data_IF_660423376666
#
_entry.id   IF_660423376666
#
_cell.length_a   1.000
_cell.length_b   1.000
_cell.length_c   1.000
_cell.angle_alpha   90.00
_cell.angle_beta   90.00
_cell.angle_gamma   90.00
#
_symmetry.space_group_name_H-M   'P 1'
#
loop_
_entity.id
_entity.type
_entity.pdbx_description
1 polymer ?
#
# COMPACT_ATOMS: atom_id res chain seq x y z
N UNK A 1 12.79 21.62 -29.81
CA UNK A 1 12.02 21.14 -30.21
C UNK A 1 12.10 19.89 -29.34
N UNK A 2 11.69 19.36 -28.18
CA UNK A 2 11.20 18.27 -28.02
C UNK A 2 10.00 17.76 -28.24
N UNK A 3 9.85 16.53 -28.48
CA UNK A 3 8.78 15.68 -29.68
C UNK A 3 7.30 15.72 -28.45
N UNK A 4 6.80 16.16 -29.32
CA UNK A 4 5.23 15.80 -29.06
C UNK A 4 4.71 14.66 -28.89
N UNK A 5 6.05 13.46 -29.13
CA UNK A 5 5.83 11.60 -29.26
C UNK A 5 5.23 11.30 -28.61
N UNK A 6 5.70 11.69 -26.98
CA UNK A 6 5.55 11.06 -25.94
C UNK A 6 4.22 11.22 -25.68
N UNK A 7 3.14 11.86 -25.94
CA UNK A 7 1.82 12.21 -25.38
C UNK A 7 0.69 11.37 -26.56
N UNK A 8 1.19 11.12 -27.89
CA UNK A 8 1.02 10.41 -28.69
C UNK A 8 0.35 8.89 -28.35
N UNK A 9 1.79 8.34 -27.86
CA UNK A 9 1.87 7.06 -27.29
C UNK A 9 1.13 6.91 -26.17
N UNK A 10 1.59 7.56 -25.47
CA UNK A 10 0.26 7.46 -23.89
C UNK A 10 -0.79 7.12 -24.27
N UNK A 11 -1.36 8.16 -25.44
CA UNK A 11 -3.04 7.94 -25.65
C UNK A 11 -3.25 6.99 -26.30
N UNK A 12 -2.44 6.17 -27.26
CA UNK A 12 -2.58 4.91 -28.02
C UNK A 12 -2.66 3.52 -27.22
N UNK A 13 -2.03 3.74 -25.69
CA UNK A 13 -1.66 2.86 -25.29
C UNK A 13 -2.80 2.72 -23.95
N UNK A 14 -3.47 3.27 -23.76
CA UNK A 14 -4.36 4.06 -23.20
C UNK A 14 -6.22 3.36 -23.71
N UNK A 15 -6.10 3.50 -25.39
CA UNK A 15 -6.96 3.26 -25.88
C UNK A 15 -7.04 1.46 -26.23
N UNK A 16 -6.02 1.23 -26.02
CA UNK A 16 -5.66 -0.22 -26.52
C UNK A 16 -6.12 -1.16 -25.51
N UNK A 17 -5.75 -0.37 -24.21
CA UNK A 17 -6.22 -0.89 -22.54
C UNK A 17 -7.34 -1.45 -22.61
N UNK A 18 -8.58 0.37 -23.25
CA UNK A 18 -9.65 0.25 -23.11
C UNK A 18 -10.44 -0.93 -23.81
N UNK A 19 -10.03 -1.19 -25.10
CA UNK A 19 -10.15 -1.78 -26.11
C UNK A 19 -10.21 -3.38 -25.48
N UNK A 20 -9.25 -4.07 -24.69
CA UNK A 20 -9.01 -4.87 -24.20
C UNK A 20 -9.99 -5.23 -23.31
N UNK A 21 -10.64 -4.79 -22.27
CA UNK A 21 -11.09 -4.73 -21.87
C UNK A 21 -12.73 -4.30 -21.48
N UNK A 22 -12.83 -3.58 -22.70
CA UNK A 22 -14.39 -3.39 -23.60
C UNK A 22 -14.70 -4.37 -24.20
N UNK A 23 -13.87 -5.32 -24.80
CA UNK A 23 -14.01 -6.68 -25.39
C UNK A 23 -14.43 -7.85 -24.19
N UNK A 24 -14.29 -7.30 -23.24
CA UNK A 24 -14.46 -9.05 -22.75
C UNK A 24 -15.82 -9.29 -22.11
N UNK A 25 -15.44 -10.77 -22.12
CA UNK A 25 -17.04 -11.83 -22.63
C UNK A 25 -17.27 -12.50 -20.96
N UNK A 26 -17.79 -12.39 -20.37
CA UNK A 26 -17.65 -12.68 -19.19
C UNK A 26 -18.00 -15.16 -19.34
N UNK A 27 -18.40 -14.86 -20.30
CA UNK A 27 -19.04 -16.15 -20.46
C UNK A 27 -17.74 -17.53 -21.11
N UNK A 28 -16.90 -16.97 -21.28
CA UNK A 28 -15.21 -17.11 -21.73
C UNK A 28 -14.25 -16.99 -20.42
N UNK A 29 -14.93 -17.20 -18.92
CA UNK A 29 -14.24 -17.30 -18.18
C UNK A 29 -14.78 -17.54 -16.97
N UNK A 30 -13.74 -18.36 -16.15
CA UNK A 30 -13.57 -19.55 -14.62
C UNK A 30 -13.99 -18.25 -13.76
N UNK A 31 -14.62 -18.17 -12.84
CA UNK A 31 -14.32 -17.73 -11.48
C UNK A 31 -13.67 -17.64 -10.74
N UNK A 32 -12.77 -16.72 -10.29
CA UNK A 32 -11.95 -16.80 -9.52
C UNK A 32 -12.12 -17.70 -8.06
N UNK A 33 -11.27 -18.35 -8.24
CA UNK A 33 -11.22 -19.00 -6.69
C UNK A 33 -10.49 -18.91 -5.50
N UNK A 34 -9.80 -17.85 -5.51
CA UNK A 34 -8.83 -16.91 -5.01
C UNK A 34 -9.36 -17.64 -3.39
N UNK A 35 -8.23 -18.41 -2.50
CA UNK A 35 -8.39 -18.67 -1.17
C UNK A 35 -9.42 -17.64 -0.14
N UNK A 36 -8.48 -16.18 -0.39
CA UNK A 36 -9.21 -15.40 0.46
C UNK A 36 -10.98 -15.04 0.37
N UNK A 37 -11.34 -15.70 -0.47
CA UNK A 37 -13.34 -15.42 -0.75
C UNK A 37 -13.37 -16.42 0.84
N UNK A 38 -12.62 -17.51 0.94
CA UNK A 38 -13.20 -18.33 1.91
C UNK A 38 -12.93 -17.55 3.25
N UNK A 39 -12.21 -17.20 2.99
CA UNK A 39 -11.26 -16.39 4.47
C UNK A 39 -12.23 -14.90 4.79
N UNK A 40 -12.64 -14.29 3.83
CA UNK A 40 -13.79 -13.41 3.80
C UNK A 40 -15.40 -13.83 4.55
N UNK A 41 -15.36 -15.22 3.86
CA UNK A 41 -16.89 -15.57 4.55
C UNK A 41 -16.81 -16.11 5.47
N UNK A 42 -15.90 -16.51 5.86
CA UNK A 42 -15.50 -17.14 7.60
C UNK A 42 -15.54 -15.72 8.35
N UNK A 43 -14.81 -14.89 7.86
CA UNK A 43 -14.93 -13.87 9.13
C UNK A 43 -16.46 -13.10 9.45
N UNK A 44 -16.99 -12.52 7.48
CA UNK A 44 -17.99 -12.19 7.68
C UNK A 44 -19.07 -12.92 6.98
N UNK A 45 -19.95 -13.87 7.64
CA UNK A 45 -20.77 -15.14 7.26
C UNK A 45 -21.64 -14.86 6.08
N UNK A 46 -22.33 -12.97 6.24
CA UNK A 46 -23.26 -12.88 5.88
C UNK A 46 -22.95 -12.25 4.08
N UNK A 47 -21.58 -12.06 3.86
CA UNK A 47 -21.42 -11.88 2.75
C UNK A 47 -21.83 -12.90 1.35
N UNK A 48 -22.31 -12.52 0.67
CA UNK A 48 -22.13 -13.24 -0.44
C UNK A 48 -21.43 -12.90 -1.60
N UNK A 49 -20.50 -14.24 -2.37
CA UNK A 49 -19.52 -13.91 -2.96
C UNK A 49 -20.44 -14.57 -4.73
N UNK A 50 -20.95 -14.22 -5.52
CA UNK A 50 -21.76 -15.28 -6.57
C UNK A 50 -20.66 -15.52 -7.49
N UNK A 51 -21.31 -16.68 -8.06
CA UNK A 51 -19.64 -16.68 -9.40
C UNK A 51 -19.96 -15.38 -10.67
N UNK A 52 -20.94 -15.53 -11.13
CA UNK A 52 -21.12 -14.18 -11.86
C UNK A 52 -20.08 -12.48 -11.27
N UNK A 53 -20.41 -12.53 -9.99
CA UNK A 53 -19.49 -11.41 -10.03
C UNK A 53 -18.34 -11.90 -9.78
N UNK A 54 -17.60 -13.18 -9.01
CA UNK A 54 -16.12 -13.48 -9.46
C UNK A 54 -15.59 -13.59 -10.37
N UNK A 55 -16.37 -14.01 -11.52
CA UNK A 55 -15.91 -14.43 -13.07
C UNK A 55 -15.21 -12.80 -13.64
N UNK A 56 -15.91 -11.16 -13.27
CA UNK A 56 -15.27 -10.36 -13.35
C UNK A 56 -14.22 -9.47 -13.00
N UNK A 57 -13.48 -10.33 -12.01
CA UNK A 57 -11.92 -9.61 -11.59
C UNK A 57 -10.79 -10.20 -12.32
N UNK A 58 -10.23 -9.55 -12.07
CA UNK A 58 -8.71 -9.85 -12.75
C UNK A 58 -7.57 -9.06 -11.71
N UNK A 59 -7.77 -9.34 -10.34
CA UNK A 59 -6.58 -8.66 -9.69
C UNK A 59 -5.66 -9.94 -9.60
N UNK A 60 -4.45 -9.43 -8.75
CA UNK A 60 -3.14 -10.27 -8.19
C UNK A 60 -3.34 -10.67 -7.12
N UNK A 61 -3.78 -10.16 -6.28
CA UNK A 61 -3.65 -10.03 -4.98
C UNK A 61 -4.88 -9.81 -4.05
N UNK A 62 -5.13 -9.55 -3.41
CA UNK A 62 -6.16 -8.88 -2.30
C UNK A 62 -6.08 -7.73 -0.91
N UNK A 63 -5.87 -6.56 -1.66
CA UNK A 63 -5.83 -5.59 -0.87
C UNK A 63 -6.91 -5.24 -0.24
N UNK A 64 -8.26 -5.89 -0.26
CA UNK A 64 -9.49 -5.59 0.74
C UNK A 64 -9.57 -6.23 2.22
N UNK A 65 -8.65 -7.60 2.13
CA UNK A 65 -8.42 -8.03 3.41
C UNK A 65 -7.11 -7.11 4.47
N UNK A 66 -6.73 -6.82 3.67
CA UNK A 66 -5.39 -5.90 4.37
C UNK A 66 -6.06 -3.87 4.52
N UNK A 67 -7.08 -3.88 4.15
CA UNK A 67 -7.78 -2.94 4.18
C UNK A 67 -8.71 -2.89 5.43
N UNK A 68 -9.10 -3.96 5.93
CA UNK A 68 -10.16 -4.67 6.57
C UNK A 68 -9.08 -5.12 7.74
N UNK A 69 -8.06 -5.44 7.98
CA UNK A 69 -6.59 -5.36 9.03
C UNK A 69 -6.48 -4.14 9.73
N UNK A 70 -6.13 -2.96 8.71
CA UNK A 70 -6.30 -2.03 8.86
C UNK A 70 -6.90 -1.51 9.43
N UNK A 71 -8.79 -1.12 9.32
CA UNK A 71 -9.49 -0.75 9.47
C UNK A 71 -9.73 -1.56 11.19
N UNK A 72 -9.52 -2.93 11.08
CA UNK A 72 -9.69 -3.26 12.84
C UNK A 72 -8.69 -2.79 13.37
N UNK A 73 -7.15 -2.44 13.17
CA UNK A 73 -5.92 -2.02 13.94
C UNK A 73 -6.45 -0.69 14.68
N UNK A 74 -7.13 0.08 13.90
CA UNK A 74 -7.47 1.75 14.37
C UNK A 74 -8.38 1.38 15.11
N UNK A 75 -9.23 0.58 15.58
CA UNK A 75 -10.26 -0.18 16.51
C UNK A 75 -11.74 0.61 15.90
N UNK A 76 -12.10 1.05 14.87
CA UNK A 76 -13.18 1.98 14.06
C UNK A 76 -14.31 0.19 14.20
N UNK A 77 -15.46 1.39 14.26
CA UNK A 77 -16.98 0.13 13.80
C UNK A 77 -16.95 0.58 12.38
N UNK A 78 -17.69 -0.78 11.88
CA UNK A 78 -17.76 -1.01 10.59
C UNK A 78 -18.33 -0.20 10.44
N UNK A 79 -20.10 0.41 11.19
CA UNK A 79 -20.86 1.27 10.91
C UNK A 79 -20.53 2.54 10.67
N UNK A 80 -19.14 2.83 10.86
CA UNK A 80 -19.01 4.03 10.61
C UNK A 80 -18.55 4.82 8.64
N UNK A 81 -18.89 5.66 8.83
CA UNK A 81 -19.17 5.78 7.80
C UNK A 81 -17.37 6.22 7.13
N UNK A 82 -17.08 5.64 5.86
CA UNK A 82 -15.66 5.75 5.57
C UNK A 82 -15.80 6.36 3.18
N UNK A 83 -15.03 6.86 3.43
CA UNK A 83 -14.84 6.99 1.79
C UNK A 83 -13.51 6.04 1.39
N UNK A 84 -14.21 5.25 0.03
CA UNK A 84 -13.37 4.33 -0.64
C UNK A 84 -13.14 4.65 -2.03
N UNK A 85 -11.90 4.45 -2.51
CA UNK A 85 -11.53 4.60 -4.19
C UNK A 85 -11.22 3.22 -4.21
N UNK A 86 -12.31 2.48 -5.13
CA UNK A 86 -11.32 1.34 -5.84
C UNK A 86 -10.78 1.79 -7.52
N UNK A 87 -9.57 1.67 -7.34
CA UNK A 87 -8.69 2.33 -8.74
C UNK A 87 -8.44 1.21 -9.34
N UNK A 88 -9.55 1.47 -10.83
CA UNK A 88 -9.04 0.10 -12.06
C UNK A 88 -10.19 -1.16 -11.24
N UNK A 89 -10.70 -1.38 -10.34
CA UNK A 89 -11.79 -2.00 -10.17
C UNK A 89 -12.73 -2.72 -11.21
N UNK A 90 -12.23 -2.78 -12.33
CA UNK A 90 -13.08 -3.01 -13.34
C UNK A 90 -14.96 -2.84 -12.87
N UNK A 91 -15.13 -4.48 -12.76
CA UNK A 91 -16.76 -4.44 -13.16
C UNK A 91 -16.67 -4.15 -11.12
N UNK A 92 -16.17 -4.18 -10.92
CA UNK A 92 -16.13 -3.57 -8.93
C UNK A 92 -16.40 -4.50 -8.13
N UNK A 93 -15.81 -6.04 -8.25
CA UNK A 93 -15.72 -6.87 -7.10
C UNK A 93 -15.09 -6.85 -6.00
N UNK A 94 -14.57 -6.13 -5.68
CA UNK A 94 -13.82 -5.64 -4.65
C UNK A 94 -14.46 -4.57 -3.87
N UNK A 95 -15.22 -3.35 -4.99
CA UNK A 95 -15.95 -2.71 -4.06
C UNK A 95 -17.63 -3.45 -3.78
N UNK A 96 -18.00 -4.35 -4.43
CA UNK A 96 -19.01 -5.61 -4.05
C UNK A 96 -18.42 -5.95 -2.98
N UNK A 97 -17.39 -6.41 -2.78
CA UNK A 97 -17.50 -7.00 -1.19
C UNK A 97 -17.25 -5.94 -0.14
N UNK A 98 -16.44 -4.65 -0.21
CA UNK A 98 -16.41 -3.42 0.72
C UNK A 98 -17.94 -3.38 0.81
N UNK A 99 -19.22 -3.00 -0.28
CA UNK A 99 -20.25 -2.30 -0.21
C UNK A 99 -21.19 -3.49 1.25
N UNK A 100 -20.65 -4.80 0.92
CA UNK A 100 -21.28 -5.44 2.30
C UNK A 100 -20.47 -5.50 3.65
N UNK A 101 -19.11 -5.19 3.38
CA UNK A 101 -18.37 -5.60 4.82
C UNK A 101 -19.08 -4.07 5.70
N UNK A 102 -18.78 -3.08 4.91
CA UNK A 102 -18.98 -1.48 5.37
C UNK A 102 -20.05 -0.67 4.53
N UNK A 103 -21.27 -1.41 5.49
CA UNK A 103 -22.51 -1.00 4.97
C UNK A 103 -22.99 0.82 5.12
N UNK A 104 -22.06 1.80 5.41
CA UNK A 104 -22.15 2.91 5.39
C UNK A 104 -20.89 3.52 4.52
N UNK A 105 -20.53 2.81 4.10
CA UNK A 105 -19.12 3.62 3.08
C UNK A 105 -19.71 3.85 2.16
N UNK A 106 -19.10 5.20 1.36
CA UNK A 106 -18.99 5.62 0.30
C UNK A 106 -17.79 5.54 -0.55
N UNK A 107 -18.39 4.37 -2.24
CA UNK A 107 -17.33 3.58 -2.70
C UNK A 107 -17.20 4.01 -4.20
N UNK A 108 -15.99 4.85 -4.85
CA UNK A 108 -15.78 5.03 -5.99
C UNK A 108 -14.80 4.40 -6.69
N UNK A 109 -15.36 3.34 -7.23
CA UNK A 109 -14.89 2.72 -8.40
C UNK A 109 -14.84 3.49 -9.94
N UNK A 110 -13.29 3.27 -10.12
CA UNK A 110 -12.88 3.82 -11.50
C UNK A 110 -12.38 2.91 -12.15
N UNK A 111 -12.95 2.81 -13.17
CA UNK A 111 -12.51 2.26 -14.33
C UNK A 111 -12.61 2.77 -15.91
N UNK A 112 -11.82 1.97 -16.66
CA UNK A 112 -11.63 2.92 -17.88
C UNK A 112 -12.96 2.00 -19.24
N UNK A 113 -12.89 0.84 -18.70
CA UNK A 113 -13.80 -0.14 -19.65
C UNK A 113 -15.48 0.52 -19.31
N UNK A 114 -16.23 0.88 -20.34
CA UNK A 114 -17.75 1.06 -19.91
C UNK A 114 -18.58 -0.38 -19.52
N UNK A 115 -18.02 -1.37 -20.49
CA UNK A 115 -17.99 -2.87 -20.23
C UNK A 115 -18.55 -3.24 -19.13
N UNK A 116 -17.28 -3.26 -18.50
CA UNK A 116 -17.03 -4.03 -17.11
C UNK A 116 -17.89 -3.24 -16.46
N UNK A 117 -17.70 -1.91 -16.43
CA UNK A 117 -18.76 -0.85 -15.02
C UNK A 117 -20.01 -1.37 -15.37
N UNK A 118 -20.75 -1.46 -16.57
CA UNK A 118 -22.25 -2.02 -16.69
C UNK A 118 -22.37 -3.48 -16.40
N UNK A 119 -21.38 -4.37 -16.10
CA UNK A 119 -21.86 -5.82 -15.76
C UNK A 119 -22.03 -5.46 -14.60
N UNK A 120 -20.93 -4.74 -13.84
CA UNK A 120 -20.86 -4.94 -12.26
C UNK A 120 -22.22 -3.65 -12.17
N UNK A 121 -23.13 -2.51 -12.68
CA UNK A 121 -24.16 -1.88 -12.40
C UNK A 121 -24.64 -3.23 -12.15
N UNK A 122 -25.35 -4.26 -12.63
CA UNK A 122 -26.09 -5.33 -12.94
C UNK A 122 -26.11 -6.14 -12.16
N UNK A 123 -24.87 -6.83 -11.48
CA UNK A 123 -24.06 -8.02 -10.87
C UNK A 123 -24.72 -6.81 -9.22
N UNK A 124 -24.63 -6.06 -8.58
CA UNK A 124 -24.91 -4.91 -7.72
C UNK A 124 -26.49 -4.94 -7.67
N UNK A 125 -26.96 -4.49 -8.45
CA UNK A 125 -28.43 -4.48 -8.64
C UNK A 125 -28.86 -5.55 -8.46
N UNK A 126 -28.58 -6.84 -9.33
CA UNK A 126 -28.82 -7.89 -8.95
C UNK A 126 -28.80 -8.86 -7.55
N UNK A 127 -27.53 -8.63 -6.82
CA UNK A 127 -27.47 -9.60 -5.86
C UNK A 127 -27.68 -8.34 -4.54
N UNK A 128 -27.04 -7.17 -4.46
CA UNK A 128 -27.14 -6.45 -3.11
C UNK A 128 -28.72 -5.42 -3.12
N UNK A 129 -29.17 -5.45 -4.68
CA UNK A 129 -30.15 -4.91 -4.32
C UNK A 129 -30.11 -3.41 -4.10
N UNK A 130 -28.82 -2.42 -4.16
CA UNK A 130 -28.35 -1.26 -4.42
C UNK A 130 -28.31 -0.41 -5.70
N UNK A 131 -28.74 0.68 -5.94
CA UNK A 131 -28.40 1.26 -7.30
C UNK A 131 -27.16 1.66 -6.88
N UNK A 132 -26.50 1.88 -7.80
CA UNK A 132 -25.32 2.49 -8.36
C UNK A 132 -25.33 4.01 -9.28
N UNK A 133 -24.38 4.64 -8.82
CA UNK A 133 -24.58 6.17 -9.27
C UNK A 133 -25.80 7.45 -8.67
N UNK A 134 -26.98 7.42 -9.06
CA UNK A 134 -27.91 7.87 -8.79
C UNK A 134 -28.65 7.53 -7.31
N UNK A 135 -28.64 8.56 -6.23
CA UNK A 135 -29.08 7.87 -5.11
C UNK A 135 -28.46 7.41 -4.16
N UNK A 136 -27.25 6.57 -4.33
CA UNK A 136 -26.54 5.59 -3.69
C UNK A 136 -25.21 5.85 -2.83
N UNK A 137 -24.36 5.24 -2.52
CA UNK A 137 -23.57 5.16 -1.83
C UNK A 137 -22.80 4.79 -2.66
N UNK A 138 -22.60 3.73 -3.60
CA UNK A 138 -21.71 3.66 -4.69
C UNK A 138 -21.33 3.91 -6.25
N UNK A 139 -20.28 4.25 -6.64
CA UNK A 139 -20.24 5.03 -7.94
C UNK A 139 -19.22 4.91 -8.67
N UNK A 140 -19.92 4.33 -10.22
CA UNK A 140 -19.23 3.84 -10.73
C UNK A 140 -18.95 5.07 -11.86
N UNK A 141 -17.56 5.41 -12.15
CA UNK A 141 -17.04 6.30 -12.94
C UNK A 141 -16.23 5.76 -14.17
N UNK A 142 -16.13 6.19 -15.36
CA UNK A 142 -15.79 5.66 -16.44
C UNK A 142 -15.10 6.91 -16.32
N UNK A 143 -13.35 6.66 -16.34
CA UNK A 143 -12.33 7.56 -16.60
C UNK A 143 -10.82 7.17 -16.56
N UNK A 144 -10.28 7.39 -16.82
CA UNK A 144 -8.58 7.23 -16.82
C UNK A 144 -8.39 7.28 -15.27
N UNK A 145 -7.48 6.53 -14.27
CA UNK A 145 -6.58 6.94 -13.55
C UNK A 145 -6.21 7.99 -13.22
N UNK A 146 -5.41 8.19 -14.65
CA UNK A 146 -4.73 9.55 -14.81
C UNK A 146 -5.35 10.58 -14.18
N UNK A 147 -6.68 10.39 -14.41
CA UNK A 147 -7.49 11.45 -14.44
C UNK A 147 -8.61 12.02 -13.02
N UNK A 148 -8.00 11.06 -12.06
CA UNK A 148 -8.50 10.57 -10.69
C UNK A 148 -8.59 12.12 -9.87
N UNK A 149 -8.05 12.91 -10.22
CA UNK A 149 -8.18 14.33 -9.78
C UNK A 149 -9.35 15.41 -9.87
N UNK A 150 -10.08 14.44 -11.33
CA UNK A 150 -11.52 15.05 -11.48
C UNK A 150 -12.41 15.46 -10.41
N UNK A 151 -11.84 14.61 -8.97
CA UNK A 151 -12.34 14.31 -7.54
C UNK A 151 -11.56 15.55 -6.89
N UNK A 152 -12.42 16.37 -6.40
CA UNK A 152 -12.51 17.95 -5.86
C UNK A 152 -13.12 17.88 -4.03
N UNK A 153 -12.34 18.39 -3.61
CA UNK A 153 -13.01 18.77 -1.92
C UNK A 153 -13.59 17.55 -1.30
N UNK A 154 -13.03 16.05 -1.51
CA UNK A 154 -13.20 15.34 -0.92
C UNK A 154 -11.60 14.60 -0.61
N UNK A 155 -12.11 13.53 0.92
CA UNK A 155 -10.91 12.66 1.33
C UNK A 155 -10.78 11.42 1.35
N UNK A 156 -10.25 10.53 1.38
CA UNK A 156 -10.51 9.08 0.96
C UNK A 156 -9.66 8.38 2.12
N UNK A 157 -10.21 7.71 3.06
CA UNK A 157 -10.09 6.58 4.42
C UNK A 157 -9.04 5.66 4.12
N UNK A 158 -9.95 5.22 2.88
CA UNK A 158 -8.56 3.96 1.70
C UNK A 158 -9.11 4.37 0.54
N UNK A 159 -7.98 4.03 -0.33
CA UNK A 159 -7.56 3.86 -1.96
C UNK A 159 -7.14 2.17 -1.73
N UNK A 160 -7.71 1.40 -2.74
CA UNK A 160 -7.17 0.41 -3.22
C UNK A 160 -6.89 0.29 -4.54
N UNK A 161 -6.29 -0.48 -5.05
CA UNK A 161 -5.59 -0.39 -6.71
C UNK A 161 -5.20 -2.13 -6.70
N UNK A 162 -5.50 -3.34 -7.98
CA UNK A 162 -5.30 -4.47 -7.74
C UNK A 162 -5.09 -4.59 -9.76
N UNK A 163 -3.75 -4.52 -9.53
CA UNK A 163 -3.11 -4.92 -11.02
C UNK A 163 -3.48 -3.86 -11.78
N UNK A 164 -3.92 -2.52 -11.75
CA UNK A 164 -4.61 -1.90 -12.96
C UNK A 164 -3.31 -0.90 -12.49
N UNK A 165 -2.52 -0.63 -11.82
CA UNK A 165 -1.24 0.75 -11.91
C UNK A 165 -0.50 0.26 -13.03
N UNK A 166 -0.34 -1.03 -12.99
CA UNK A 166 0.61 -1.81 -14.47
C UNK A 166 0.21 -1.39 -15.73
N UNK A 167 -1.15 -0.73 -15.94
CA UNK A 167 -1.38 -0.34 -17.55
C UNK A 167 -1.95 1.05 -17.22
N UNK A 168 -1.57 1.92 -16.50
CA UNK A 168 -1.58 3.35 -16.09
C UNK A 168 0.13 3.76 -16.48
N UNK A 169 0.19 4.76 -18.19
CA UNK A 169 1.24 4.95 -18.45
C UNK A 169 1.77 6.17 -17.70
N UNK A 170 1.08 7.11 -17.03
CA UNK A 170 1.49 8.01 -16.65
C UNK A 170 1.51 7.97 -14.91
N UNK A 171 1.88 6.95 -14.29
CA UNK A 171 2.25 6.47 -12.74
C UNK A 171 1.84 7.52 -11.69
N UNK A 172 3.38 8.14 -12.22
CA UNK A 172 3.22 9.42 -11.89
C UNK A 172 2.30 10.60 -11.28
N UNK A 173 1.64 10.58 -11.92
CA UNK A 173 0.17 11.74 -12.27
C UNK A 173 -0.89 10.64 -11.88
N UNK A 174 -0.89 9.70 -11.91
CA UNK A 174 -2.03 9.17 -10.62
C UNK A 174 -1.33 9.19 -9.41
N UNK A 175 -0.32 8.53 -9.14
CA UNK A 175 0.40 8.50 -7.85
C UNK A 175 -0.15 9.63 -6.98
N UNK A 176 0.24 10.93 -7.54
CA UNK A 176 0.11 12.14 -7.20
C UNK A 176 -1.22 12.29 -7.11
N UNK A 177 -2.28 12.32 -7.84
CA UNK A 177 -3.72 12.45 -7.48
C UNK A 177 -4.38 11.61 -6.57
N UNK A 178 -4.04 10.24 -6.26
CA UNK A 178 -4.35 9.71 -5.58
C UNK A 178 -3.48 10.11 -4.35
N UNK A 179 -2.33 10.59 -3.71
CA UNK A 179 -2.11 11.24 -2.40
C UNK A 179 -2.59 12.57 -2.58
N UNK A 180 -3.09 13.11 -3.39
CA UNK A 180 -3.98 14.28 -2.70
C UNK A 180 -5.13 13.89 -2.72
N UNK A 181 -5.73 13.11 -2.75
CA UNK A 181 -7.31 12.54 -2.11
C UNK A 181 -7.01 11.64 -1.26
N UNK A 182 -6.16 11.05 -0.92
CA UNK A 182 -6.21 10.62 0.66
C UNK A 182 -5.53 11.38 1.98
N UNK A 183 -6.48 11.21 3.06
CA UNK A 183 -6.71 11.09 3.68
C UNK A 183 -5.63 11.15 4.90
N UNK A 184 -5.24 12.12 5.46
CA UNK A 184 -4.06 12.19 6.45
C UNK A 184 -3.64 11.15 7.37
N UNK A 185 -4.72 10.51 7.48
CA UNK A 185 -4.52 9.56 8.42
C UNK A 185 -5.23 7.66 7.51
N UNK A 186 -5.20 8.24 6.26
CA UNK A 186 -5.63 7.59 5.31
C UNK A 186 -5.16 6.23 5.06
N UNK A 187 -5.15 5.37 4.30
CA UNK A 187 -4.61 4.12 3.81
C UNK A 187 -4.75 3.96 2.42
N UNK A 188 -3.51 3.38 1.88
CA UNK A 188 -3.84 3.42 0.23
C UNK A 188 -3.16 1.86 0.22
N UNK A 189 -4.29 0.74 -0.41
CA UNK A 189 -3.41 -0.37 -0.48
C UNK A 189 -3.36 -0.78 -1.91
N UNK A 190 -1.94 -1.23 -2.61
CA UNK A 190 -1.49 -1.45 -3.97
C UNK A 190 -1.03 -2.77 -3.94
N UNK A 191 -1.84 -3.56 -4.68
CA UNK A 191 -1.49 -4.71 -5.10
C UNK A 191 -0.98 -4.51 -6.97
N UNK A 192 0.13 -5.05 -7.04
CA UNK A 192 0.46 -4.82 -8.37
C UNK A 192 1.68 -6.11 -8.74
N UNK A 193 2.07 -5.89 -9.74
CA UNK A 193 3.24 -7.19 -10.64
C UNK A 193 4.41 -6.30 -10.78
N UNK A 194 6.02 -6.40 -10.72
CA UNK A 194 6.67 -5.37 -10.75
C UNK A 194 7.74 -6.95 -11.64
N UNK A 195 8.77 -6.48 -12.06
CA UNK A 195 10.40 -7.46 -12.34
C UNK A 195 10.91 -7.66 -11.35
N UNK A 196 11.26 -8.52 -11.19
CA UNK A 196 11.90 -9.41 -10.10
C UNK A 196 13.03 -8.52 -10.41
N UNK A 197 13.95 -8.50 -9.00
CA UNK A 197 15.13 -8.14 -8.78
C UNK A 197 16.58 -8.19 -10.06
N UNK A 198 16.03 -9.97 -9.85
CA UNK A 198 17.08 -10.36 -10.58
C UNK A 198 16.60 -10.79 -12.16
N UNK A 199 15.71 -10.27 -12.44
CA UNK A 199 14.81 -10.05 -13.45
C UNK A 199 15.50 -9.50 -14.81
N UNK A 200 15.82 -10.19 -16.20
CA UNK A 200 16.49 -8.82 -16.78
C UNK A 200 16.05 -7.79 -17.34
N UNK A 201 16.42 -6.64 -17.25
CA UNK A 201 16.22 -5.35 -17.91
C UNK A 201 15.00 -5.41 -18.74
N UNK A 202 13.65 -4.57 -18.23
CA UNK A 202 12.51 -4.63 -19.52
C UNK A 202 12.85 -3.88 -20.98
N UNK A 203 14.13 -3.67 -20.94
CA UNK A 203 14.21 -2.88 -22.60
C UNK A 203 15.02 -3.65 -23.34
N UNK A 204 14.56 -5.22 -23.15
CA UNK A 204 15.10 -6.12 -24.12
C UNK A 204 13.90 -6.62 -24.95
N UNK A 205 12.76 -6.23 -24.51
CA UNK A 205 11.44 -6.98 -25.31
C UNK A 205 10.64 -5.79 -26.24
N UNK A 206 11.13 -6.04 -27.67
CA UNK A 206 10.38 -4.82 -28.65
C UNK A 206 8.73 -4.69 -28.82
N UNK A 207 8.25 -6.48 -28.53
CA UNK A 207 7.16 -6.94 -29.35
C UNK A 207 5.88 -7.08 -27.83
N UNK A 208 5.63 -6.33 -26.92
CA UNK A 208 4.84 -6.42 -25.49
C UNK A 208 3.52 -5.66 -25.90
N UNK A 209 2.33 -6.70 -26.02
CA UNK A 209 1.08 -5.64 -26.04
C UNK A 209 0.22 -6.59 -24.73
N UNK A 210 -0.66 -5.71 -24.39
CA UNK A 210 -1.67 -6.08 -23.56
C UNK A 210 -2.68 -7.01 -23.75
N UNK A 211 -3.12 -6.72 -25.69
CA UNK A 211 -3.51 -8.41 -25.79
C UNK A 211 -3.34 -9.84 -26.02
N UNK A 212 -1.91 -9.86 -24.74
CA UNK A 212 -1.61 -10.93 -24.76
C UNK A 212 -1.71 -11.54 -23.18
N UNK A 213 -2.08 -9.92 -22.41
CA UNK A 213 -2.12 -10.44 -20.91
C UNK A 213 -1.42 -9.34 -20.21
N UNK A 214 -2.03 -8.87 -18.93
CA UNK A 214 -1.26 -7.88 -17.99
C UNK A 214 0.37 -7.82 -17.97
N UNK A 215 0.63 -9.03 -17.61
CA UNK A 215 2.40 -9.79 -17.56
C UNK A 215 2.85 -9.29 -18.67
N UNK A 216 2.35 -8.99 -20.41
CA UNK A 216 3.07 -8.18 -21.31
C UNK A 216 2.60 -6.92 -21.94
N UNK A 217 2.17 -5.90 -20.11
CA UNK A 217 2.10 -4.64 -20.43
C UNK A 217 3.14 -3.82 -21.04
N UNK A 218 3.77 -2.99 -21.50
CA UNK A 218 5.01 -2.30 -21.46
C UNK A 218 5.59 -1.44 -20.48
N UNK A 219 4.24 -1.50 -19.60
CA UNK A 219 4.25 0.00 -18.29
C UNK A 219 4.38 -0.63 -16.93
N UNK A 220 4.79 -2.31 -16.86
CA UNK A 220 5.51 -3.03 -15.52
C UNK A 220 6.68 -2.14 -15.72
N UNK A 221 7.02 -2.13 -14.32
CA UNK A 221 8.42 -1.36 -14.00
C UNK A 221 9.13 -2.55 -12.80
N UNK A 222 10.29 -2.30 -12.34
CA UNK A 222 11.10 -2.98 -11.96
C UNK A 222 10.71 -2.57 -9.82
N UNK A 223 10.72 -3.82 -9.18
CA UNK A 223 10.52 -3.03 -7.63
C UNK A 223 11.04 -2.31 -7.18
N UNK A 224 12.09 -2.06 -7.61
CA UNK A 224 12.95 -0.92 -7.36
C UNK A 224 12.57 0.57 -7.59
N UNK A 225 12.07 0.87 -9.07
CA UNK A 225 10.83 1.77 -9.65
C UNK A 225 10.07 1.72 -8.70
N UNK A 226 8.95 0.96 -8.35
CA UNK A 226 7.85 0.96 -7.46
C UNK A 226 8.07 1.68 -5.90
N UNK A 227 9.40 1.16 -5.95
CA UNK A 227 10.07 2.03 -4.32
C UNK A 227 10.54 3.06 -4.76
N UNK A 228 10.95 3.93 -5.66
CA UNK A 228 10.96 5.32 -5.95
C UNK A 228 10.18 5.91 -6.08
N UNK A 229 8.80 5.50 -7.48
CA UNK A 229 7.73 6.31 -6.97
C UNK A 229 6.93 6.76 -6.52
N UNK A 230 6.52 5.14 -5.39
CA UNK A 230 5.72 5.69 -4.42
C UNK A 230 6.28 6.29 -2.95
N UNK A 231 7.59 6.06 -3.02
CA UNK A 231 8.45 6.86 -2.01
C UNK A 231 8.46 8.28 -2.13
N UNK A 232 8.23 8.62 -3.37
CA UNK A 232 8.82 10.50 -3.83
C UNK A 232 7.55 11.32 -3.99
N UNK A 233 6.42 10.02 -3.81
CA UNK A 233 4.94 11.14 -3.90
C UNK A 233 4.10 10.72 -2.15
N UNK A 234 4.95 9.54 -1.46
CA UNK A 234 3.95 9.39 -0.33
C UNK A 234 4.94 9.39 1.05
N UNK A 235 6.26 9.50 0.92
CA UNK A 235 6.75 9.32 1.59
C UNK A 235 6.79 8.03 2.82
N UNK A 236 6.11 7.43 2.59
CA UNK A 236 6.11 6.41 3.54
C UNK A 236 5.75 4.63 2.55
N UNK A 237 5.95 3.76 2.64
CA UNK A 237 5.34 2.44 1.65
C UNK A 237 6.36 1.19 3.05
N UNK A 238 5.57 0.12 2.98
CA UNK A 238 5.52 -1.03 3.23
C UNK A 238 5.39 -2.37 2.66
N UNK A 239 5.63 -2.96 2.10
CA UNK A 239 5.51 -4.29 1.14
C UNK A 239 4.88 -5.68 2.34
N UNK A 240 3.64 -5.39 2.13
CA UNK A 240 2.86 -6.26 3.37
C UNK A 240 2.29 -7.86 3.07
N UNK A 241 2.79 -7.63 1.15
CA UNK A 241 2.95 -9.55 0.77
C UNK A 241 3.64 -9.35 -0.30
N UNK A 242 4.11 -10.53 -0.37
CA UNK A 242 4.93 -10.61 -1.47
C UNK A 242 4.95 -12.00 -2.11
N UNK A 243 4.96 -12.34 -3.22
CA UNK A 243 5.25 -13.51 -4.08
C UNK A 243 6.22 -13.58 -5.49
N UNK A 244 6.52 -14.60 -5.64
CA UNK A 244 7.60 -14.16 -6.65
C UNK A 244 7.11 -15.65 -7.43
N UNK A 245 6.98 -14.53 -8.84
CA UNK A 245 6.32 -15.92 -10.17
C UNK A 245 7.32 -16.17 -10.89
N UNK A 246 7.63 -17.68 -10.99
CA UNK A 246 8.74 -17.93 -11.61
C UNK A 246 8.36 -18.00 -13.28
N UNK A 247 9.82 -17.59 -13.99
CA UNK A 247 8.88 -17.66 -15.83
C UNK A 247 8.16 -18.99 -15.99
N UNK A 248 8.40 -19.99 -15.89
CA UNK A 248 7.31 -20.93 -16.09
C UNK A 248 6.16 -21.06 -16.24
N UNK A 249 5.61 -20.09 -14.58
CA UNK A 249 4.21 -20.20 -14.65
C UNK A 249 3.30 -19.42 -15.35
N UNK A 250 4.27 -18.27 -16.43
CA UNK A 250 3.45 -17.50 -17.16
C UNK A 250 3.84 -18.22 -18.58
N UNK A 251 4.77 -18.88 -18.52
CA UNK A 251 4.91 -19.37 -20.57
C UNK A 251 5.97 -19.05 -20.75
N UNK A 252 6.96 -18.19 -20.01
CA UNK A 252 8.11 -18.22 -20.34
C UNK A 252 9.64 -18.60 -19.91
N UNK A 253 11.11 -18.65 -20.62
CA UNK A 253 11.95 -18.98 -20.00
C UNK A 253 12.73 -17.61 -19.42
N UNK A 254 12.89 -16.42 -19.42
CA UNK A 254 13.36 -15.44 -18.66
C UNK A 254 13.00 -14.94 -17.70
N UNK A 255 12.01 -14.26 -17.79
CA UNK A 255 11.40 -13.17 -16.70
C UNK A 255 11.21 -13.88 -15.51
N UNK A 256 11.64 -13.51 -14.86
CA UNK A 256 10.65 -13.17 -13.25
C UNK A 256 9.77 -12.41 -12.75
N UNK A 257 8.87 -12.35 -12.35
CA UNK A 257 7.72 -11.47 -11.54
C UNK A 257 7.51 -11.53 -10.20
N UNK A 258 7.66 -10.52 -9.68
CA UNK A 258 7.28 -10.21 -8.33
C UNK A 258 5.97 -9.68 -7.83
N UNK A 259 5.12 -10.31 -7.76
CA UNK A 259 3.08 -9.87 -7.07
C UNK A 259 3.28 -9.41 -5.83
N UNK A 260 3.27 -8.29 -5.85
CA UNK A 260 3.06 -8.02 -4.11
C UNK A 260 2.28 -6.80 -3.40
N UNK A 261 1.62 -6.90 -2.39
CA UNK A 261 0.79 -5.28 -1.60
C UNK A 261 1.38 -4.88 -0.80
N UNK A 262 1.53 -3.30 -1.18
CA UNK A 262 2.33 -2.08 -0.54
C UNK A 262 0.85 -1.78 0.22
N UNK A 263 0.85 -1.37 1.58
CA UNK A 263 0.29 -0.49 2.42
C UNK A 263 1.04 0.99 2.20
N UNK A 264 0.58 1.77 2.02
CA UNK A 264 1.05 3.05 1.55
C UNK A 264 0.55 3.98 2.40
N UNK A 265 1.05 4.73 3.22
CA UNK A 265 0.49 6.09 3.82
C UNK A 265 0.68 7.38 3.89
N UNK A 266 0.72 8.73 4.23
CA UNK A 266 1.19 10.03 4.34
C UNK A 266 2.51 10.18 5.45
N UNK A 267 2.17 9.49 6.51
CA UNK A 267 3.02 9.22 7.80
C UNK A 267 2.94 7.64 7.77
N UNK A 268 4.35 7.36 8.57
CA UNK A 268 4.58 6.26 8.81
C UNK A 268 3.86 5.91 10.29
N UNK A 269 3.32 4.71 10.25
CA UNK A 269 2.35 4.05 11.67
C UNK A 269 3.46 4.70 12.86
N UNK A 270 2.75 5.45 14.08
CA UNK A 270 2.74 5.54 15.13
C UNK A 270 1.69 5.19 15.96
N UNK A 271 2.41 4.92 17.55
CA UNK A 271 1.14 5.12 18.03
C UNK A 271 1.09 6.29 19.15
N UNK A 272 0.09 6.71 19.35
CA UNK A 272 -0.55 8.23 20.12
C UNK A 272 -0.15 7.69 21.58
N UNK A 273 0.97 8.54 22.68
CA UNK A 273 1.62 8.12 24.09
C UNK A 273 0.99 9.42 24.27
N UNK A 274 0.55 9.84 25.55
CA UNK A 274 0.82 10.51 26.86
C UNK A 274 1.83 10.83 27.58
N UNK A 275 3.12 11.22 27.51
CA UNK A 275 3.66 11.67 28.84
C UNK A 275 3.85 12.70 29.89
N UNK A 276 4.02 12.19 30.83
CA UNK A 276 3.87 13.66 32.23
C UNK A 276 5.15 14.54 31.78
N UNK A 277 5.17 15.68 31.78
CA UNK A 277 6.03 16.61 32.06
C UNK A 277 6.39 17.23 33.22
N UNK A 278 7.41 17.15 34.13
CA UNK A 278 8.08 17.71 35.19
C UNK A 278 6.93 19.17 35.75
N UNK A 279 6.83 19.90 34.49
CA UNK A 279 6.18 21.40 34.89
C UNK A 279 4.43 21.03 34.96
N UNK A 280 3.94 19.85 35.40
CA UNK A 280 2.81 19.18 35.13
C UNK A 280 1.51 19.55 33.86
N UNK A 281 2.83 19.89 32.75
CA UNK A 281 1.48 18.95 31.44
C UNK A 281 2.08 17.93 30.95
N UNK A 282 0.72 17.98 30.17
CA UNK A 282 1.31 16.06 29.48
C UNK A 282 1.51 16.30 28.20
N UNK A 283 2.61 15.95 27.53
CA UNK A 283 3.05 15.78 26.28
C UNK A 283 2.60 14.61 25.10
N UNK A 284 1.58 14.83 24.50
CA UNK A 284 1.72 13.58 23.40
C UNK A 284 2.90 13.65 22.15
N UNK A 285 3.06 12.36 21.77
CA UNK A 285 3.72 11.90 21.08
C UNK A 285 3.36 10.82 20.36
N UNK A 286 4.29 10.92 18.92
CA UNK A 286 4.37 9.75 18.27
C UNK A 286 5.71 8.99 18.56
N UNK A 287 4.66 7.58 18.36
CA UNK A 287 5.87 6.89 19.36
C UNK A 287 5.76 5.87 18.14
N UNK A 288 7.46 5.26 17.37
CA UNK A 288 7.32 4.26 16.38
C UNK A 288 8.35 3.33 17.26
N UNK A 289 7.32 2.21 17.23
CA UNK A 289 8.34 0.93 18.28
C UNK A 289 8.86 0.01 17.18
N UNK A 290 8.51 -0.22 15.81
CA UNK A 290 9.38 -0.44 14.40
C UNK A 290 9.92 0.64 13.45
N UNK A 291 11.27 0.35 13.24
CA UNK A 291 11.48 1.53 12.21
C UNK A 291 12.43 0.78 11.36
N UNK A 292 11.68 0.47 9.76
CA UNK A 292 12.99 0.11 8.86
C UNK A 292 12.93 1.41 7.83
N UNK A 293 14.05 1.76 8.00
CA UNK A 293 14.86 2.94 6.77
C UNK A 293 14.73 2.54 5.69
N UNK A 294 13.76 1.24 4.98
CA UNK A 294 13.62 1.92 3.75
C UNK A 294 12.76 1.59 3.23
N UNK A 295 11.51 1.90 4.66
CA UNK A 295 9.95 2.06 4.41
C UNK A 295 9.54 3.59 4.29
N UNK A 296 10.80 4.11 4.78
CA UNK A 296 10.67 5.71 4.87
C UNK A 296 12.40 6.54 5.07
N UNK A 297 12.57 7.37 3.52
CA UNK A 297 13.53 8.48 4.23
C UNK A 297 13.37 9.38 5.00
N UNK A 298 12.31 9.55 6.03
CA UNK A 298 12.14 9.88 7.07
C UNK A 298 12.99 9.79 8.12
N UNK A 299 13.12 8.36 8.66
CA UNK A 299 13.00 7.25 9.27
C UNK A 299 15.04 7.37 9.85
N UNK A 300 15.86 7.61 8.87
CA UNK A 300 16.97 7.98 9.42
C UNK A 300 17.25 9.19 9.28
N UNK A 301 17.09 10.67 9.19
CA UNK A 301 16.33 11.94 9.27
C UNK A 301 16.22 11.75 10.49
N UNK A 302 15.31 11.68 10.85
CA UNK A 302 14.51 11.30 11.77
C UNK A 302 15.23 10.85 13.40
N UNK A 303 16.12 9.73 13.42
CA UNK A 303 16.98 9.58 14.17
C UNK A 303 18.39 10.08 14.36
N UNK A 304 18.82 10.83 13.20
CA UNK A 304 19.85 11.54 13.38
C UNK A 304 19.99 13.40 13.54
N UNK A 305 18.42 13.87 13.43
CA UNK A 305 17.92 15.11 13.96
C UNK A 305 17.52 15.37 15.12
N UNK A 306 17.68 13.45 16.06
CA UNK A 306 16.40 13.51 17.26
C UNK A 306 15.15 13.71 17.36
N UNK A 307 14.55 13.08 16.10
CA UNK A 307 13.14 13.67 16.45
C UNK A 307 12.52 12.19 16.61
N UNK A 308 12.79 10.97 16.42
CA UNK A 308 12.29 10.04 16.21
C UNK A 308 12.16 9.34 17.39
N UNK A 309 11.08 9.02 18.67
CA UNK A 309 10.64 8.64 19.80
C UNK A 309 11.39 10.15 20.75
N UNK A 310 11.03 11.46 20.56
CA UNK A 310 11.58 12.48 20.72
C UNK A 310 10.17 13.43 21.19
N UNK A 311 9.64 14.09 22.02
CA UNK A 311 8.61 15.06 23.21
C UNK A 311 9.41 15.99 23.28
N UNK A 312 8.60 17.30 23.00
CA UNK A 312 9.25 18.94 23.47
C UNK A 312 8.08 19.20 23.99
N UNK A 313 8.23 19.93 25.36
CA UNK A 313 7.29 20.66 26.05
C UNK A 313 6.89 21.97 25.79
N UNK A 314 6.02 22.71 25.34
CA UNK A 314 5.43 23.68 24.87
C UNK A 314 5.62 24.81 25.76
N UNK A 315 5.63 24.37 27.54
CA UNK A 315 4.85 24.94 28.72
C UNK A 315 6.11 25.07 29.58
N UNK A 316 7.47 24.89 29.34
CA UNK A 316 8.48 24.44 30.12
C UNK A 316 9.83 24.77 28.93
N UNK A 317 9.32 24.00 28.02
CA UNK A 317 10.31 24.58 26.82
C UNK A 317 11.69 22.99 27.17
N UNK A 318 11.11 21.83 27.95
CA UNK A 318 11.64 20.63 28.07
C UNK A 318 11.74 19.91 27.18
N UNK A 319 12.81 19.11 26.96
CA UNK A 319 12.92 18.16 25.97
C UNK A 319 13.25 16.65 26.71
N UNK A 320 12.51 15.49 25.85
CA UNK A 320 12.67 14.20 25.99
C UNK A 320 12.93 13.77 24.94
N UNK A 321 14.22 12.47 25.48
CA UNK A 321 14.83 11.65 24.55
C UNK A 321 15.51 10.45 24.64
N UNK A 322 15.36 9.45 24.37
CA UNK A 322 15.90 8.21 25.15
C UNK A 322 15.07 7.24 26.15
N UNK A 323 13.94 7.19 25.98
CA UNK A 323 13.17 6.58 26.85
C UNK A 323 12.32 6.00 26.84
N UNK A 324 12.17 5.24 25.17
CA UNK A 324 11.85 4.78 24.30
C UNK A 324 12.38 3.55 23.64
N UNK A 325 11.91 2.49 24.18
CA UNK A 325 12.56 1.33 23.06
C UNK A 325 12.32 1.15 21.55
N UNK A 326 12.94 1.05 20.79
CA UNK A 326 12.43 0.72 19.33
C UNK A 326 12.93 -0.72 18.73
N UNK A 327 12.80 -0.85 17.64
CA UNK A 327 13.39 -1.69 16.59
C UNK A 327 13.94 -0.91 15.71
N UNK A 328 15.29 -1.65 15.03
CA UNK A 328 15.49 -1.00 13.80
C UNK A 328 15.90 -1.48 12.40
N UNK A 329 15.84 -1.62 11.44
CA UNK A 329 15.75 -2.09 10.33
C UNK A 329 17.02 -1.28 9.07
N UNK A 330 17.37 -1.76 8.40
CA UNK A 330 18.12 -1.00 7.53
C UNK A 330 18.70 -2.50 6.24
N UNK A 331 17.74 -3.22 5.56
CA UNK A 331 18.34 -4.05 5.01
C UNK A 331 19.37 -3.92 3.95
N UNK A 332 19.06 -2.91 3.16
CA UNK A 332 20.11 -2.66 2.50
C UNK A 332 21.61 -2.36 3.13
N UNK A 333 21.88 -2.03 4.26
CA UNK A 333 22.76 -1.72 5.21
C UNK A 333 23.69 -3.00 5.61
N UNK A 334 22.62 -4.03 5.71
CA UNK A 334 22.34 -5.32 6.84
C UNK A 334 22.92 -5.18 8.26
N UNK A 335 21.84 -3.91 8.62
CA UNK A 335 21.42 -2.95 9.95
C UNK A 335 20.49 -4.49 10.39
N UNK A 336 20.42 -4.52 11.68
CA UNK A 336 18.98 -5.01 12.39
C UNK A 336 19.45 -4.76 13.89
N UNK A 337 18.80 -3.92 14.72
CA UNK A 337 19.18 -3.45 16.07
C UNK A 337 18.24 -3.17 17.22
N UNK A 338 17.95 -3.94 18.43
CA UNK A 338 17.29 -3.14 19.43
C UNK A 338 18.13 -2.09 20.45
N UNK A 339 16.99 -0.62 20.09
CA UNK A 339 17.57 0.52 20.88
C UNK A 339 16.70 0.56 22.29
N UNK A 340 17.30 0.16 23.23
CA UNK A 340 17.05 0.49 24.19
C UNK A 340 17.19 2.29 25.00
N UNK A 341 16.81 2.62 25.88
CA UNK A 341 16.90 3.72 27.01
C UNK A 341 18.23 3.61 27.41
N UNK A 342 19.04 4.10 27.67
CA UNK A 342 20.42 4.33 28.44
C UNK A 342 20.20 3.91 29.95
N UNK A 343 19.27 4.01 30.53
CA UNK A 343 18.50 4.34 31.52
C UNK A 343 18.77 2.29 32.04
N UNK A 344 18.42 1.47 31.17
CA UNK A 344 18.35 0.49 30.83
C UNK A 344 19.49 -0.47 30.69
N UNK A 345 20.69 0.00 30.57
CA UNK A 345 22.10 -0.16 30.60
C UNK A 345 22.86 -1.35 31.74
N UNK A 346 22.24 -0.69 32.77
CA UNK A 346 22.66 -1.63 33.65
C UNK A 346 21.70 -3.05 34.38
N UNK A 347 20.63 -3.28 33.19
CA UNK A 347 19.88 -4.51 33.42
C UNK A 347 19.99 -5.15 31.73
N UNK A 348 21.05 -5.02 31.06
CA UNK A 348 21.20 -5.69 30.06
C UNK A 348 21.18 -7.09 30.01
N UNK A 349 21.62 -7.79 30.97
CA UNK A 349 21.65 -9.35 31.17
C UNK A 349 20.16 -9.67 31.11
N UNK A 350 19.31 -9.08 31.79
CA UNK A 350 17.92 -9.11 32.22
C UNK A 350 17.19 -9.11 30.23
N UNK A 351 17.40 -7.77 29.44
CA UNK A 351 16.97 -7.44 28.46
C UNK A 351 17.27 -8.59 27.40
N UNK A 352 18.43 -9.17 27.25
CA UNK A 352 18.95 -10.10 26.50
C UNK A 352 18.74 -11.24 26.85
N UNK A 353 18.15 -12.05 27.92
CA UNK A 353 17.83 -12.56 28.16
C UNK A 353 16.38 -12.87 27.99
N UNK A 354 15.62 -11.83 27.59
CA UNK A 354 14.10 -11.55 27.26
C UNK A 354 13.88 -11.85 25.79
N UNK A 355 14.86 -11.34 24.69
CA UNK A 355 15.15 -11.40 23.64
C UNK A 355 15.37 -12.61 23.24
N UNK A 356 15.72 -13.64 23.95
CA UNK A 356 16.72 -15.27 23.51
C UNK A 356 17.90 -14.99 22.95
N UNK A 357 18.47 -13.93 23.70
CA UNK A 357 19.89 -13.41 23.23
C UNK A 357 20.85 -14.04 24.39
N UNK A 358 21.39 -15.32 24.97
CA UNK A 358 21.26 -16.23 25.67
C UNK A 358 22.64 -16.21 25.67
N UNK A 359 23.50 -15.90 24.53
CA UNK A 359 25.37 -16.44 24.29
C UNK A 359 25.69 -15.06 24.22
N UNK A 360 24.89 -13.62 24.25
CA UNK A 360 25.09 -12.41 23.86
C UNK A 360 24.37 -11.92 22.11
N UNK A 361 24.55 -10.82 22.68
CA UNK A 361 24.20 -9.76 21.13
C UNK A 361 24.94 -9.91 19.96
N UNK A 362 24.72 -10.34 18.91
CA UNK A 362 25.09 -9.97 17.85
C UNK A 362 25.68 -8.58 17.82
N UNK A 363 27.05 -8.23 17.13
CA UNK A 363 27.69 -7.31 17.10
C UNK A 363 26.69 -6.06 16.47
N UNK A 364 26.84 -4.97 17.09
CA UNK A 364 25.63 -3.96 16.23
C UNK A 364 24.46 -4.03 16.14
N UNK A 365 23.77 -5.64 16.92
CA UNK A 365 22.39 -5.67 16.87
C UNK A 365 21.42 -5.10 18.52
N UNK A 366 22.16 -4.36 19.17
CA UNK A 366 22.07 -3.89 20.65
C UNK A 366 22.79 -2.71 21.15
N UNK A 367 21.95 -1.39 21.43
CA UNK A 367 22.19 -0.39 21.52
C UNK A 367 21.61 -0.16 23.08
N UNK A 368 22.37 0.71 24.42
CA UNK A 368 21.74 1.00 25.24
C UNK A 368 21.73 2.62 25.56
N UNK A 369 21.04 3.31 24.63
CA UNK A 369 21.31 4.62 24.36
C UNK A 369 21.19 4.73 23.31
N UNK A 370 20.05 6.30 23.10
CA UNK A 370 19.76 6.74 21.77
C UNK A 370 20.59 7.34 20.88
N UNK A 371 22.40 8.14 21.60
CA UNK A 371 22.91 8.57 21.44
C UNK A 371 23.86 7.73 20.57
N UNK A 372 24.04 6.55 21.17
CA UNK A 372 25.20 5.18 20.59
C UNK A 372 24.83 4.71 19.59
N UNK A 373 23.17 4.60 19.62
CA UNK A 373 22.74 3.93 18.27
C UNK A 373 23.20 5.13 17.21
N UNK A 374 22.52 6.59 17.36
CA UNK A 374 22.41 7.41 16.05
C UNK A 374 23.83 7.94 15.85
N UNK A 375 24.89 7.68 16.34
CA UNK A 375 26.56 7.93 16.16
C UNK A 375 26.54 6.45 14.96
N UNK A 376 26.53 5.50 15.20
CA UNK A 376 26.65 3.96 14.99
C UNK A 376 25.98 4.02 12.80
N UNK A 377 24.56 5.06 13.28
CA UNK A 377 23.71 5.04 12.05
C UNK A 377 24.94 6.39 11.15
N UNK A 378 25.09 7.42 12.03
CA UNK A 378 25.87 8.45 11.28
C UNK A 378 27.00 7.96 10.14
N UNK A 379 27.65 7.38 10.89
CA UNK A 379 29.07 6.32 9.91
C UNK A 379 28.24 5.62 9.24
N UNK A 380 27.07 4.87 9.21
CA UNK A 380 26.80 3.69 8.44
C UNK A 380 26.01 4.43 7.10
N UNK A 381 25.80 5.93 7.15
CA UNK A 381 25.13 6.67 6.40
C UNK A 381 25.76 7.24 5.30
N UNK A 382 27.31 7.69 5.68
CA UNK A 382 28.16 8.33 4.59
C UNK A 382 28.93 7.20 4.31
N UNK A 383 29.23 5.71 4.96
CA UNK A 383 29.57 4.89 3.42
C UNK A 383 28.26 3.94 3.00
#
# INVERSE_FOLDING_TARGET
MKSNSGAAGVKNFQDSVREYYDSFQPQNTLASKLTFYADLKKQFSGIKIPDSTAKLTFGCLNPVSHLIEDFKSKKRDFSESINIIDAGGGAGFDAFLLRQIFPNASIFNFDLSRNLLNLGREEFKKHLGCGVNEGSDVFFICASLTDLGIIKNRKFDYIISNAALNLVADKKRFLEAAADLLADDGSFFLADIAYGVDSPAPHDFPDRSISDGVYYAPTIVSEKEYDRLLFDVFGYRDVIEKKVVKPEMIGGEELSFSVFCSHIRKRPPAEKESIPCACGNKIELDVFLSVNAENSKLYVPMILERRLNSAFCLKCRKAYYDFIPYYFEWPAKNIAAHVFPSSLRAQSSMVMARLGMIDGAPENSLFFGYEEFRKFLAEKAEK
#
